data_IF_101734312427
#
_entry.id   IF_101734312427
#
_cell.length_a   1.000
_cell.length_b   1.000
_cell.length_c   1.000
_cell.angle_alpha   90.00
_cell.angle_beta   90.00
_cell.angle_gamma   90.00
#
_symmetry.space_group_name_H-M   'P 1'
#
loop_
_entity.id
_entity.type
_entity.pdbx_description
1 polymer ?
#
# COMPACT_ATOMS: atom_id res chain seq x y z
N UNK A 1 -11.20 22.46 33.07
CA UNK A 1 -9.68 22.21 33.29
C UNK A 1 -10.13 21.07 32.60
N UNK A 2 -10.14 20.77 31.66
CA UNK A 2 -10.24 18.84 31.47
C UNK A 2 -8.98 18.64 30.61
N UNK A 3 -8.73 17.71 30.93
CA UNK A 3 -7.48 16.71 29.95
C UNK A 3 -8.00 15.69 28.69
N UNK A 4 -9.05 16.65 28.26
CA UNK A 4 -10.03 16.16 26.35
C UNK A 4 -9.47 17.74 25.64
N UNK A 5 -8.15 18.08 26.29
CA UNK A 5 -7.84 19.11 25.05
C UNK A 5 -7.00 18.71 23.94
N UNK A 6 -7.56 18.40 22.83
CA UNK A 6 -6.74 18.02 21.63
C UNK A 6 -5.47 18.32 21.06
N UNK A 7 -4.91 19.85 22.13
CA UNK A 7 -3.89 19.88 22.14
C UNK A 7 -2.54 19.04 23.07
N UNK A 8 -3.28 18.28 23.67
CA UNK A 8 -2.44 16.87 25.04
C UNK A 8 -2.66 15.83 24.10
N UNK A 9 -3.25 15.62 23.10
CA UNK A 9 -3.27 14.58 22.40
C UNK A 9 -2.26 14.75 21.09
N UNK A 10 -1.81 15.91 20.62
CA UNK A 10 -1.15 16.47 19.77
C UNK A 10 0.53 16.23 20.03
N UNK A 11 0.34 17.14 21.63
CA UNK A 11 1.76 16.99 21.98
C UNK A 11 2.34 15.28 22.14
N UNK A 12 1.38 14.55 22.89
CA UNK A 12 1.59 13.45 22.91
C UNK A 12 1.85 12.66 21.62
N UNK A 13 1.41 12.87 20.76
CA UNK A 13 1.56 11.88 18.97
C UNK A 13 2.87 12.27 19.16
N UNK A 14 3.18 13.62 19.13
CA UNK A 14 4.68 13.90 18.60
C UNK A 14 5.64 13.39 19.34
N UNK A 15 5.53 13.35 20.37
CA UNK A 15 6.44 12.43 21.85
C UNK A 15 6.54 10.94 21.00
N UNK A 16 5.23 10.12 20.97
CA UNK A 16 5.40 9.00 20.76
C UNK A 16 5.88 8.42 19.03
N UNK A 17 5.69 10.01 18.39
CA UNK A 17 6.67 9.86 16.97
C UNK A 17 8.33 9.57 16.94
N UNK A 18 8.67 10.28 18.06
CA UNK A 18 10.14 11.03 18.20
C UNK A 18 10.38 9.33 18.99
N UNK A 19 9.70 8.40 20.13
CA UNK A 19 10.03 7.38 20.60
C UNK A 19 10.50 6.74 19.43
N UNK A 20 9.33 6.09 18.89
CA UNK A 20 9.59 5.37 18.08
C UNK A 20 10.48 5.72 16.75
N UNK A 21 10.33 6.59 16.12
CA UNK A 21 11.42 6.97 15.15
C UNK A 21 10.58 6.87 13.92
N UNK A 22 10.76 7.80 13.15
CA UNK A 22 10.34 7.92 12.18
C UNK A 22 10.29 6.76 10.62
N UNK A 23 11.31 5.54 11.20
CA UNK A 23 11.58 4.99 10.15
C UNK A 23 10.65 3.50 10.57
N UNK A 24 10.58 3.63 11.68
CA UNK A 24 9.87 2.62 12.21
C UNK A 24 8.09 2.68 12.19
N UNK A 25 7.72 3.69 12.28
CA UNK A 25 6.06 4.14 11.92
C UNK A 25 6.10 4.28 10.39
N UNK A 26 7.04 4.38 9.34
CA UNK A 26 6.76 4.46 7.94
C UNK A 26 6.30 3.06 7.69
N UNK A 27 7.30 2.01 8.08
CA UNK A 27 7.24 0.50 7.59
C UNK A 27 6.42 0.34 8.21
N UNK A 28 5.60 0.07 9.57
CA UNK A 28 4.42 -0.20 10.30
C UNK A 28 3.32 0.45 9.58
N UNK A 29 3.02 1.59 9.18
CA UNK A 29 2.14 2.39 8.78
C UNK A 29 1.99 2.60 7.15
N UNK A 30 2.62 1.98 6.74
CA UNK A 30 2.45 1.47 4.95
C UNK A 30 1.78 0.65 5.77
N UNK A 31 2.26 -0.66 5.97
CA UNK A 31 1.16 -1.94 6.02
C UNK A 31 0.53 -1.83 6.43
N UNK A 32 -0.35 -0.77 8.10
CA UNK A 32 -1.73 -0.51 8.30
C UNK A 32 -2.13 0.01 7.15
N UNK A 33 -1.49 0.96 6.53
CA UNK A 33 -2.08 2.15 6.10
C UNK A 33 -2.94 1.41 4.26
N UNK A 34 -2.13 0.79 3.96
CA UNK A 34 -2.90 -0.15 3.02
C UNK A 34 -3.70 -0.93 2.93
N UNK A 35 -3.92 -1.42 4.24
CA UNK A 35 -5.13 -2.52 4.77
C UNK A 35 -6.22 -1.07 5.11
N UNK A 36 -6.04 -0.01 5.44
CA UNK A 36 -6.81 1.01 5.94
C UNK A 36 -7.54 1.40 4.80
N UNK A 37 -6.47 1.76 3.43
CA UNK A 37 -7.21 2.73 2.52
C UNK A 37 -8.26 1.84 1.30
N UNK A 38 -7.91 0.22 1.69
CA UNK A 38 -8.75 -0.65 0.87
C UNK A 38 -10.21 -0.29 1.86
N UNK A 39 -10.46 -0.42 2.95
CA UNK A 39 -11.79 0.37 3.81
C UNK A 39 -11.87 1.46 3.22
N UNK A 40 -11.37 2.49 3.45
CA UNK A 40 -11.72 3.87 3.10
C UNK A 40 -12.11 3.59 1.80
N UNK A 41 -11.89 3.13 0.77
CA UNK A 41 -12.01 3.54 -0.35
C UNK A 41 -13.46 2.64 -0.94
N UNK A 42 -13.35 1.34 -0.06
CA UNK A 42 -15.27 0.66 -0.33
C UNK A 42 -15.95 1.97 0.18
N UNK A 43 -15.76 2.63 1.31
CA UNK A 43 -16.83 2.94 1.84
C UNK A 43 -16.51 4.47 1.34
N UNK A 44 -15.89 4.52 0.13
CA UNK A 44 -16.23 6.11 -0.57
C UNK A 44 -16.56 5.47 -1.87
N UNK A 45 -16.61 4.23 -1.94
CA UNK A 45 -17.03 3.88 -3.21
C UNK A 45 -18.18 3.65 -3.71
N UNK A 46 -19.17 3.68 -2.70
CA UNK A 46 -20.45 3.95 -3.14
C UNK A 46 -20.86 4.77 -4.38
N UNK A 47 -19.95 5.71 -4.67
CA UNK A 47 -19.95 6.72 -5.56
C UNK A 47 -19.36 6.70 -6.56
N UNK A 48 -17.88 6.02 -7.00
CA UNK A 48 -17.20 6.01 -8.36
C UNK A 48 -16.75 4.90 -8.32
N UNK A 49 -16.02 4.02 -8.88
CA UNK A 49 -15.07 2.94 -9.32
C UNK A 49 -14.00 2.79 -10.06
N UNK A 50 -12.68 2.35 -9.86
CA UNK A 50 -11.48 2.15 -8.93
C UNK A 50 -10.33 2.83 -9.47
N UNK A 51 -9.39 2.42 -8.26
CA UNK A 51 -7.74 2.12 -8.12
C UNK A 51 -7.24 0.84 -7.68
N UNK A 52 -6.83 -0.11 -7.98
CA UNK A 52 -6.42 -1.26 -7.43
C UNK A 52 -4.72 -0.20 -7.14
N UNK A 53 -4.25 -0.26 -6.20
CA UNK A 53 -2.67 -0.03 -5.69
C UNK A 53 -1.81 -1.23 -6.24
N UNK A 54 -2.30 -2.34 -5.81
CA UNK A 54 -1.28 -3.71 -5.57
C UNK A 54 -1.46 -3.84 -6.87
N UNK A 55 -2.03 -4.19 -8.16
CA UNK A 55 -1.51 -4.54 -9.32
C UNK A 55 -0.04 -4.15 -9.93
N UNK A 56 0.51 -3.20 -9.56
CA UNK A 56 1.51 -2.98 -9.94
C UNK A 56 2.85 -3.61 -9.68
N UNK A 57 2.80 -4.68 -8.94
CA UNK A 57 3.81 -4.95 -8.38
C UNK A 57 3.73 -6.41 -9.18
N UNK A 58 2.62 -7.28 -9.43
CA UNK A 58 2.32 -8.85 -9.99
C UNK A 58 2.16 -8.70 -11.73
N UNK A 59 1.33 -7.78 -12.09
CA UNK A 59 1.56 -7.64 -13.63
C UNK A 59 3.08 -7.78 -14.10
N UNK A 60 3.91 -7.36 -13.99
CA UNK A 60 5.04 -7.14 -14.52
C UNK A 60 6.06 -8.29 -14.54
N UNK A 61 5.37 -9.25 -13.52
CA UNK A 61 6.69 -10.71 -13.13
C UNK A 61 6.04 -11.50 -14.42
N UNK A 62 4.47 -11.32 -14.18
CA UNK A 62 3.68 -12.31 -14.92
C UNK A 62 3.81 -12.52 -16.04
N UNK A 63 3.78 -11.72 -17.18
CA UNK A 63 3.96 -10.95 -18.26
C UNK A 63 5.34 -10.99 -18.90
N UNK A 64 6.49 -11.15 -18.24
CA UNK A 64 7.71 -11.53 -18.76
C UNK A 64 7.86 -13.03 -18.69
N UNK A 65 7.58 -13.78 -18.07
CA UNK A 65 7.36 -15.52 -18.30
C UNK A 65 6.05 -15.75 -19.05
N UNK A 66 5.35 -15.24 -19.89
CA UNK A 66 4.43 -15.84 -20.66
C UNK A 66 5.39 -15.41 -22.18
N UNK A 67 5.95 -14.12 -21.89
CA UNK A 67 7.05 -13.87 -23.26
C UNK A 67 8.34 -14.56 -22.96
N UNK A 68 9.07 -15.06 -22.35
CA UNK A 68 9.85 -16.04 -22.01
C UNK A 68 9.25 -17.54 -22.99
N UNK A 69 8.29 -18.21 -22.67
CA UNK A 69 7.61 -19.52 -22.89
C UNK A 69 7.43 -19.22 -24.76
N UNK A 70 6.88 -17.84 -24.93
CA UNK A 70 6.35 -17.79 -26.47
C UNK A 70 7.46 -17.82 -27.26
N UNK A 71 8.68 -17.69 -27.07
CA UNK A 71 10.06 -17.73 -27.58
C UNK A 71 10.39 -18.68 -27.95
N UNK A 72 10.62 -19.72 -27.01
CA UNK A 72 11.31 -21.01 -27.37
C UNK A 72 10.32 -22.01 -28.07
N UNK A 73 9.37 -21.34 -28.22
CA UNK A 73 8.49 -22.62 -29.46
C UNK A 73 8.73 -22.23 -31.05
N UNK A 74 9.66 -21.68 -31.51
CA UNK A 74 9.85 -21.25 -32.79
C UNK A 74 10.70 -22.27 -33.47
N UNK A 75 10.28 -23.53 -33.86
CA UNK A 75 11.33 -24.76 -34.34
C UNK A 75 10.97 -23.94 -36.39
N UNK A 76 12.21 -23.48 -36.23
CA UNK A 76 12.66 -22.91 -37.65
C UNK A 76 13.35 -24.38 -38.06
N UNK A 77 12.91 -24.96 -39.05
CA UNK A 77 13.26 -25.20 -40.30
C UNK A 77 14.14 -26.76 -40.14
N UNK A 78 13.98 -28.02 -40.31
CA UNK A 78 14.43 -28.93 -41.48
C UNK A 78 13.44 -29.69 -41.85
#
# INVERSE_FOLDING_TARGET
MGVFDWKHWLVVLIVAVLLFGSKRLKHLGADLGESIKGFRRSVNSEDDVPAPAVASARVEGEAREAQHAAREEHPGNR
#
